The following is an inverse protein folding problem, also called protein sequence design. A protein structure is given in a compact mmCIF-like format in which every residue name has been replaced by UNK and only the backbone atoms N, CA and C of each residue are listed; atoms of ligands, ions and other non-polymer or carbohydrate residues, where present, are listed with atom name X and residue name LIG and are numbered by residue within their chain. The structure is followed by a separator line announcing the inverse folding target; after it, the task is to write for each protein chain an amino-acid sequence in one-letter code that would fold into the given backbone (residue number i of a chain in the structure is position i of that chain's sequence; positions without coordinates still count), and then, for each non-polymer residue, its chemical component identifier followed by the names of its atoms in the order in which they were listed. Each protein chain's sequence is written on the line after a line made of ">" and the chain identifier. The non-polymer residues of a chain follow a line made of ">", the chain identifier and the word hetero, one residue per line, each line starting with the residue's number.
data_IF_231397032813
#
_entry.id   IF_231397032813
#
_cell.length_a   1.000
_cell.length_b   1.000
_cell.length_c   1.000
_cell.angle_alpha   90.00
_cell.angle_beta   90.00
_cell.angle_gamma   90.00
#
_symmetry.space_group_name_H-M   'P 1'
#
loop_
_entity.id
_entity.type
_entity.pdbx_description
1 polymer ?
#
# COMPACT_ATOMS: atom_id res chain seq x y z
N UNK A 1 0.05 14.13 13.52
CA UNK A 1 -0.02 12.89 14.11
C UNK A 1 -0.87 11.69 14.04
N UNK A 2 -1.74 11.67 13.38
CA UNK A 2 -2.72 10.65 12.67
C UNK A 2 -1.90 9.99 11.50
N UNK A 3 -1.30 10.49 10.23
CA UNK A 3 -0.40 10.02 10.06
C UNK A 3 0.03 8.75 9.72
N UNK A 4 0.98 8.47 11.09
CA UNK A 4 1.52 7.53 11.24
C UNK A 4 0.71 6.00 11.44
N UNK A 5 -0.29 6.30 12.67
CA UNK A 5 -1.52 5.08 12.41
C UNK A 5 -1.70 4.67 11.59
N UNK A 6 -2.40 5.93 10.52
CA UNK A 6 -3.05 4.95 9.25
C UNK A 6 -1.94 4.22 8.48
N UNK A 7 -0.44 4.64 8.10
CA UNK A 7 0.55 4.17 7.54
C UNK A 7 1.36 2.22 8.35
N UNK A 8 0.81 2.40 9.51
CA UNK A 8 1.20 1.56 9.79
C UNK A 8 -0.84 -0.01 9.91
N UNK A 9 -1.60 0.82 10.43
CA UNK A 9 -2.87 -0.05 9.84
C UNK A 9 -2.66 -0.59 7.90
N UNK A 10 -2.70 0.40 7.09
CA UNK A 10 -2.31 0.21 6.16
C UNK A 10 -0.54 -1.08 5.88
N UNK A 11 0.28 -0.93 6.55
CA UNK A 11 1.11 -2.00 6.57
C UNK A 11 0.83 -3.42 6.83
N UNK A 12 0.07 -3.37 7.95
CA UNK A 12 -1.02 -4.28 8.91
C UNK A 12 -2.05 -4.85 7.40
N UNK A 13 -3.06 -4.18 7.13
CA UNK A 13 -3.93 -4.90 6.07
C UNK A 13 -3.22 -5.24 4.78
N UNK A 14 -2.47 -4.61 4.33
CA UNK A 14 -1.56 -5.18 2.69
C UNK A 14 -0.52 -5.57 3.25
N UNK A 15 0.29 -5.58 4.07
CA UNK A 15 1.71 -6.28 4.11
C UNK A 15 1.81 -7.49 5.12
N UNK A 16 0.48 -8.74 4.33
CA UNK A 16 0.85 -9.78 5.25
C UNK A 16 2.56 -10.94 5.04
N UNK A 17 2.93 -11.33 6.14
CA UNK A 17 4.16 -12.12 5.85
C UNK A 17 5.32 -11.91 6.02
N UNK A 18 5.57 -11.26 4.45
CA UNK A 18 6.57 -11.45 3.50
C UNK A 18 6.88 -9.85 3.89
N UNK A 19 6.65 -8.67 4.34
CA UNK A 19 6.71 -7.48 4.43
C UNK A 19 7.70 -7.35 5.85
N UNK A 20 7.19 -8.25 7.00
CA UNK A 20 8.28 -8.35 8.06
C UNK A 20 9.15 -9.08 8.11
N UNK A 21 9.65 -9.88 7.25
CA UNK A 21 10.01 -11.14 7.49
C UNK A 21 11.32 -11.79 6.41
N UNK A 22 11.08 -10.95 5.18
CA UNK A 22 12.00 -11.23 4.45
C UNK A 22 11.58 -10.75 2.76
N UNK A 23 10.96 -10.07 2.80
CA UNK A 23 10.45 -9.38 1.51
C UNK A 23 9.58 -9.99 0.36
N UNK A 24 8.56 -9.96 -0.41
CA UNK A 24 7.94 -10.24 -1.25
C UNK A 24 7.88 -11.66 -2.02
N UNK A 25 7.99 -12.84 -1.24
CA UNK A 25 8.40 -14.02 -1.75
C UNK A 25 7.02 -14.81 -2.34
N UNK A 26 5.98 -14.26 -1.35
CA UNK A 26 4.78 -15.16 -1.71
C UNK A 26 3.51 -14.17 -1.78
N UNK A 27 3.25 -13.86 -2.91
CA UNK A 27 1.88 -13.88 -3.40
C UNK A 27 1.28 -11.86 -2.96
N UNK A 28 1.22 -12.30 -1.25
CA UNK A 28 0.51 -11.03 -0.86
C UNK A 28 1.29 -9.45 -1.13
N UNK A 29 2.23 -9.94 -0.72
CA UNK A 29 3.26 -8.12 -0.82
C UNK A 29 2.98 -7.69 -1.60
N UNK A 30 3.42 -7.80 -3.46
CA UNK A 30 3.35 -7.09 -3.92
C UNK A 30 2.15 -6.48 -5.02
N UNK A 31 0.74 -7.38 -4.82
CA UNK A 31 -0.32 -7.00 -5.12
C UNK A 31 -0.81 -5.92 -3.88
N UNK A 32 -0.80 -5.76 -2.91
CA UNK A 32 -0.31 -5.13 -1.67
C UNK A 32 0.13 -3.71 -1.60
N UNK A 33 1.34 -3.73 -2.32
CA UNK A 33 2.23 -2.15 -2.48
C UNK A 33 1.86 -1.71 -3.72
N UNK A 34 1.40 -2.36 -4.68
CA UNK A 34 1.02 -2.16 -6.11
C UNK A 34 -0.75 -1.08 -5.79
N UNK A 35 -1.27 -1.71 -4.90
CA UNK A 35 -2.32 -1.10 -4.73
C UNK A 35 -2.22 0.12 -3.74
N UNK A 36 -1.25 0.00 -2.82
CA UNK A 36 -1.03 0.97 -1.61
C UNK A 36 -0.56 1.95 -2.61
N UNK A 37 0.73 2.15 -3.30
CA UNK A 37 0.78 3.17 -4.51
C UNK A 37 0.08 3.48 -5.26
N UNK A 38 -1.08 2.74 -6.13
CA UNK A 38 -2.61 3.36 -6.53
C UNK A 38 -3.30 4.17 -5.51
N UNK A 39 -3.23 3.57 -4.55
CA UNK A 39 -4.09 4.45 -3.40
C UNK A 39 -3.42 6.19 -2.92
N UNK A 40 -2.39 6.11 -3.23
CA UNK A 40 -1.35 7.03 -2.61
C UNK A 40 -0.99 8.09 -3.68
N UNK A 41 -0.78 7.48 -5.86
CA UNK A 41 -0.81 8.44 -6.59
C UNK A 41 -2.86 8.81 -6.35
N UNK A 42 -3.72 8.49 -6.38
CA UNK A 42 -5.15 8.80 -6.33
C UNK A 42 -5.39 9.71 -5.27
N UNK A 43 -5.04 9.96 -3.91
CA UNK A 43 -5.12 10.76 -3.45
C UNK A 43 -4.36 11.96 -3.55
N UNK A 44 -3.00 11.95 -4.15
CA UNK A 44 -1.98 12.86 -4.79
C UNK A 44 -2.46 13.25 -5.79
N UNK A 45 -3.70 13.19 -6.36
CA UNK A 45 -4.58 14.10 -7.62
C UNK A 45 -4.07 13.00 -9.16
N UNK A 46 -3.62 11.78 -8.85
CA UNK A 46 -3.76 10.56 -9.92
C UNK A 46 -4.89 10.36 -10.79
N UNK A 47 -5.42 9.73 -11.45
CA UNK A 47 -6.14 8.74 -12.27
C UNK A 47 -7.32 9.47 -12.74
N UNK A 48 -7.23 10.93 -12.55
CA UNK A 48 -8.78 11.68 -12.81
C UNK A 48 -8.55 11.42 -14.53
N UNK A 49 -9.26 10.83 -15.00
CA UNK A 49 -9.74 10.70 -16.37
C UNK A 49 -10.08 12.19 -16.94
N UNK A 50 -9.43 13.16 -17.69
CA UNK A 50 -9.98 14.10 -18.68
C UNK A 50 -11.08 13.63 -19.55
N UNK A 51 -12.45 13.55 -19.50
CA UNK A 51 -13.30 13.71 -19.97
C UNK A 51 -14.21 15.16 -20.27
#
# INVERSE_FOLDING_TARGET
>A
MPLIAIVLVLLLLFGGGGFYFGGPAFGGGAIGLVLLIAVIIYFAGGFRSRA
#
